data_IF_557532653448
#
_entry.id   IF_557532653448
#
_cell.length_a   1.000
_cell.length_b   1.000
_cell.length_c   1.000
_cell.angle_alpha   90.00
_cell.angle_beta   90.00
_cell.angle_gamma   90.00
#
_symmetry.space_group_name_H-M   'P 1'
#
loop_
_entity.id
_entity.type
_entity.pdbx_description
1 polymer ?
#
# COMPACT_ATOMS: atom_id res chain seq x y z
N UNK A 1 -41.89 6.85 -5.87
CA UNK A 1 -42.27 5.08 -5.91
C UNK A 1 -41.67 4.50 -6.29
N UNK A 2 -41.26 3.59 -5.33
CA UNK A 2 -40.45 1.97 -5.38
C UNK A 2 -40.96 1.52 -4.00
N UNK A 3 -41.09 -0.15 -4.33
CA UNK A 3 -41.92 -0.90 -3.25
C UNK A 3 -41.36 -1.48 -2.52
N UNK A 4 -41.98 -1.39 -1.02
CA UNK A 4 -41.20 -2.14 0.12
C UNK A 4 -41.65 -3.91 -0.39
N UNK A 5 -40.72 -4.32 -0.20
CA UNK A 5 -40.56 -5.94 -0.53
C UNK A 5 -40.94 -6.21 1.40
N UNK A 6 -42.04 -6.97 1.58
CA UNK A 6 -42.81 -7.39 3.02
C UNK A 6 -41.53 -8.80 3.04
N UNK A 7 -41.33 -8.92 3.95
CA UNK A 7 -41.31 -10.16 4.78
C UNK A 7 -42.00 -10.87 5.87
N UNK A 8 -42.36 -11.65 5.31
CA UNK A 8 -43.11 -12.54 6.00
C UNK A 8 -42.74 -13.05 7.58
N UNK A 9 -43.22 -12.76 8.41
CA UNK A 9 -43.03 -13.18 9.66
C UNK A 9 -43.85 -14.63 9.88
N UNK A 10 -42.67 -16.08 10.03
CA UNK A 10 -43.36 -17.19 10.36
C UNK A 10 -43.12 -17.18 12.12
N UNK A 11 -44.23 -16.99 12.64
CA UNK A 11 -44.60 -17.18 13.73
C UNK A 11 -44.54 -19.11 14.69
N UNK A 12 -43.18 -18.90 15.40
CA UNK A 12 -42.75 -20.69 16.18
C UNK A 12 -44.06 -20.04 17.63
N UNK A 13 -45.22 -21.01 17.38
CA UNK A 13 -45.14 -20.92 18.86
C UNK A 13 -44.48 -22.09 19.57
N UNK A 14 -43.63 -21.71 20.20
CA UNK A 14 -43.04 -22.76 21.55
C UNK A 14 -43.74 -22.70 22.79
N UNK A 15 -44.62 -23.44 23.30
CA UNK A 15 -44.83 -23.41 24.63
C UNK A 15 -43.91 -24.39 25.35
N UNK A 16 -43.82 -24.01 26.67
CA UNK A 16 -43.19 -25.26 27.88
C UNK A 16 -41.64 -24.23 28.51
N UNK A 17 -41.76 -23.42 29.57
CA UNK A 17 -41.62 -24.20 31.00
C UNK A 17 -40.03 -24.12 31.19
N UNK A 18 -39.07 -22.71 31.09
CA UNK A 18 -37.68 -22.75 31.79
C UNK A 18 -38.01 -21.31 32.14
N UNK A 19 -37.51 -21.15 33.07
CA UNK A 19 -37.44 -19.51 33.69
C UNK A 19 -36.06 -19.79 34.03
N UNK A 20 -35.19 -19.63 32.93
CA UNK A 20 -33.63 -19.23 32.51
C UNK A 20 -33.78 -17.98 33.08
N UNK A 21 -32.98 -17.53 34.21
CA UNK A 21 -32.71 -16.43 34.95
C UNK A 21 -31.59 -16.45 34.41
N UNK A 22 -31.69 -15.62 33.35
CA UNK A 22 -29.96 -15.55 32.15
C UNK A 22 -29.72 -14.02 33.28
N UNK A 23 -28.22 -14.49 34.50
CA UNK A 23 -27.86 -13.53 35.42
C UNK A 23 -27.58 -12.31 34.19
N UNK A 24 -28.34 -10.51 35.18
CA UNK A 24 -27.90 -9.69 34.55
C UNK A 24 -27.20 -9.78 33.51
N UNK A 25 -27.27 -9.25 32.31
CA UNK A 25 -26.11 -9.58 31.56
C UNK A 25 -25.46 -8.29 31.92
N UNK A 26 -24.08 -8.05 32.13
CA UNK A 26 -23.35 -6.86 32.68
C UNK A 26 -23.03 -5.58 31.90
N UNK A 27 -23.29 -6.41 30.32
CA UNK A 27 -22.94 -5.83 29.28
C UNK A 27 -24.17 -5.53 28.44
N UNK A 28 -24.09 -4.33 27.75
CA UNK A 28 -25.33 -3.79 27.07
C UNK A 28 -24.39 -3.65 25.35
N UNK A 29 -25.62 -4.48 24.37
CA UNK A 29 -25.29 -3.94 23.28
C UNK A 29 -24.98 -2.53 23.11
N UNK A 30 -24.30 -2.27 22.65
CA UNK A 30 -23.87 -0.71 21.58
C UNK A 30 -23.31 -0.76 20.54
N UNK A 31 -23.79 0.06 19.46
CA UNK A 31 -23.15 0.88 18.36
C UNK A 31 -22.98 1.92 18.27
N UNK A 32 -21.66 2.08 17.53
CA UNK A 32 -20.91 3.07 17.20
C UNK A 32 -20.36 3.79 15.93
N UNK A 33 -20.69 4.81 15.36
CA UNK A 33 -20.51 5.06 14.12
C UNK A 33 -19.77 6.47 14.56
N UNK A 34 -18.63 6.71 14.00
CA UNK A 34 -17.85 8.47 13.45
C UNK A 34 -16.70 7.98 12.14
N UNK A 35 -17.09 9.36 11.66
CA UNK A 35 -15.86 9.40 10.16
C UNK A 35 -14.94 9.92 10.64
N UNK A 36 -13.50 9.55 10.84
CA UNK A 36 -12.23 9.87 11.00
C UNK A 36 -11.56 10.46 9.63
N UNK A 37 -10.83 11.53 9.63
CA UNK A 37 -9.91 11.85 8.87
C UNK A 37 -8.71 11.39 9.20
N UNK A 38 -7.30 10.85 8.52
CA UNK A 38 -6.13 10.65 8.75
C UNK A 38 -5.37 11.50 7.68
N UNK A 39 -4.93 12.51 8.61
CA UNK A 39 -3.96 13.18 7.85
C UNK A 39 -2.03 12.22 7.98
N UNK A 40 -2.25 12.26 6.61
CA UNK A 40 -0.48 11.43 6.33
C UNK A 40 0.49 12.53 5.76
N UNK A 41 1.65 12.53 6.13
CA UNK A 41 2.93 13.31 5.30
C UNK A 41 4.12 12.30 5.26
N UNK A 42 4.61 12.26 3.81
CA UNK A 42 6.00 11.91 3.39
C UNK A 42 6.51 12.75 3.29
N UNK A 43 7.87 13.08 3.24
CA UNK A 43 9.04 13.51 2.39
C UNK A 43 9.51 12.71 1.31
N UNK A 44 9.47 12.97 0.05
CA UNK A 44 10.14 12.17 -1.09
C UNK A 44 10.70 12.57 -2.24
N UNK A 45 11.70 12.44 -2.42
CA UNK A 45 12.49 12.59 -3.66
C UNK A 45 11.46 11.97 -5.02
N UNK A 46 11.46 13.25 -6.17
CA UNK A 46 10.83 12.85 -7.58
C UNK A 46 11.83 13.09 -8.60
N UNK A 47 12.17 12.00 -9.50
CA UNK A 47 12.76 12.26 -10.53
C UNK A 47 12.13 12.18 -11.99
N UNK A 48 11.72 13.04 -12.36
CA UNK A 48 11.35 12.74 -14.08
C UNK A 48 12.42 12.34 -15.31
N UNK A 49 12.03 11.58 -15.90
CA UNK A 49 12.80 10.80 -16.79
C UNK A 49 13.03 12.09 -18.00
N UNK A 50 14.31 11.58 -18.66
CA UNK A 50 14.68 12.74 -19.71
C UNK A 50 13.56 12.99 -20.93
N UNK A 51 13.41 13.86 -21.55
CA UNK A 51 11.85 14.11 -22.19
C UNK A 51 10.36 14.34 -21.31
N UNK A 52 10.55 13.98 -20.45
CA UNK A 52 9.30 14.50 -19.67
C UNK A 52 8.48 16.04 -19.93
N UNK A 53 7.35 15.92 -20.37
CA UNK A 53 6.84 17.21 -20.68
C UNK A 53 7.23 17.67 -22.23
N UNK A 54 7.45 16.87 -22.90
CA UNK A 54 7.52 17.10 -24.08
C UNK A 54 6.31 16.19 -25.03
N UNK A 55 5.22 16.47 -25.23
CA UNK A 55 4.41 16.34 -26.08
C UNK A 55 3.31 15.68 -24.76
N UNK A 56 2.47 14.17 -25.42
CA UNK A 56 1.30 13.70 -24.53
C UNK A 56 2.00 12.38 -24.06
N UNK A 57 3.10 11.85 -23.92
CA UNK A 57 3.27 10.82 -23.60
C UNK A 57 3.32 10.71 -22.16
N UNK A 58 2.23 9.40 -21.95
CA UNK A 58 2.08 9.20 -20.53
C UNK A 58 3.54 8.00 -19.68
N UNK A 59 3.91 8.41 -18.70
CA UNK A 59 5.13 7.86 -18.77
C UNK A 59 4.75 6.34 -17.14
N UNK A 60 5.52 5.60 -16.98
CA UNK A 60 6.01 4.01 -16.27
C UNK A 60 6.13 5.02 -15.21
N UNK A 61 5.65 4.59 -13.95
CA UNK A 61 6.24 4.96 -12.37
C UNK A 61 7.02 3.90 -11.55
N UNK A 62 7.69 4.15 -11.17
CA UNK A 62 8.38 3.15 -10.26
C UNK A 62 8.14 3.92 -8.63
N UNK A 63 7.74 3.16 -7.64
CA UNK A 63 7.88 3.73 -6.56
C UNK A 63 9.07 2.51 -5.47
N UNK A 64 10.01 3.66 -5.37
CA UNK A 64 11.00 2.60 -4.52
C UNK A 64 11.29 2.71 -2.82
N UNK A 65 10.65 2.35 -1.97
CA UNK A 65 11.15 1.86 -0.55
C UNK A 65 12.52 1.68 -0.04
N UNK A 66 13.22 2.79 0.71
CA UNK A 66 14.31 2.43 1.26
C UNK A 66 14.20 1.47 2.45
N UNK A 67 15.26 0.78 2.97
CA UNK A 67 15.56 0.35 4.04
C UNK A 67 15.37 0.78 5.33
N UNK A 68 15.75 0.00 6.59
CA UNK A 68 15.60 0.83 7.50
C UNK A 68 16.62 1.98 8.05
N UNK A 69 18.12 1.75 7.36
CA UNK A 69 18.91 2.81 7.59
C UNK A 69 18.86 4.44 6.74
N UNK A 70 17.90 3.90 5.83
CA UNK A 70 17.55 5.63 5.17
C UNK A 70 16.54 6.23 6.20
N UNK A 71 15.73 5.95 7.42
CA UNK A 71 14.69 6.63 7.68
C UNK A 71 14.60 7.56 8.42
N UNK A 72 13.66 8.95 8.76
CA UNK A 72 14.38 10.01 9.33
C UNK A 72 13.70 10.91 8.78
N UNK A 73 14.41 12.48 8.83
CA UNK A 73 13.79 13.48 8.31
C UNK A 73 14.91 14.18 7.19
N UNK A 74 15.88 12.99 6.88
CA UNK A 74 17.05 14.02 5.90
C UNK A 74 16.69 13.46 4.30
N UNK A 75 16.34 13.87 3.38
CA UNK A 75 15.96 13.31 2.16
C UNK A 75 17.20 12.81 1.57
N UNK A 76 18.73 13.42 1.75
CA UNK A 76 19.54 12.95 1.14
C UNK A 76 20.06 11.40 1.66
N UNK A 77 19.42 10.90 2.63
CA UNK A 77 19.57 9.33 3.02
C UNK A 77 19.01 8.52 2.36
N UNK A 78 17.73 9.37 1.53
CA UNK A 78 17.03 8.49 0.31
C UNK A 78 18.11 8.00 -0.81
N UNK A 79 19.26 8.60 -1.12
CA UNK A 79 20.13 8.71 -1.97
C UNK A 79 20.93 7.54 -1.82
N UNK A 80 21.52 7.07 -0.86
CA UNK A 80 22.03 6.22 -0.59
C UNK A 80 22.27 4.73 -1.27
N UNK A 81 20.91 4.20 -1.57
CA UNK A 81 20.55 2.93 -2.24
C UNK A 81 19.96 2.81 -3.37
N UNK A 82 19.56 2.31 -4.16
CA UNK A 82 18.54 1.56 -5.32
C UNK A 82 18.59 2.50 -6.43
N UNK A 83 17.08 3.05 -7.10
CA UNK A 83 16.95 3.61 -8.25
C UNK A 83 17.37 5.39 -7.55
N UNK A 84 17.13 5.82 -6.39
CA UNK A 84 17.57 7.59 -6.18
C UNK A 84 19.51 7.69 -6.14
N UNK A 85 19.57 6.37 -5.80
CA UNK A 85 21.49 6.22 -5.92
C UNK A 85 22.16 6.57 -7.59
N UNK A 86 21.40 5.41 -8.60
CA UNK A 86 21.63 5.38 -9.86
C UNK A 86 21.26 6.73 -10.78
N UNK A 87 20.09 7.28 -10.44
CA UNK A 87 19.79 8.70 -10.76
C UNK A 87 20.85 9.92 -10.39
N UNK A 88 21.17 10.17 -9.00
CA UNK A 88 22.20 10.64 -8.34
C UNK A 88 23.49 10.68 -9.35
N UNK A 89 23.79 9.34 -9.77
CA UNK A 89 25.27 9.30 -10.30
C UNK A 89 25.03 8.98 -12.06
N UNK A 90 24.21 9.69 -12.00
CA UNK A 90 23.93 10.01 -13.27
C UNK A 90 22.99 9.19 -14.60
N UNK A 91 22.36 8.34 -14.18
CA UNK A 91 21.94 7.40 -14.91
C UNK A 91 20.76 7.72 -15.24
N UNK A 92 20.14 7.48 -16.76
CA UNK A 92 19.16 8.03 -17.18
C UNK A 92 18.01 6.73 -16.91
N UNK A 93 16.74 7.20 -15.97
CA UNK A 93 15.83 5.71 -15.78
C UNK A 93 14.78 6.37 -16.94
N UNK A 94 14.03 5.49 -17.60
CA UNK A 94 12.89 5.63 -18.33
C UNK A 94 11.26 5.73 -17.47
N UNK A 95 11.23 6.10 -16.45
CA UNK A 95 10.21 6.46 -15.54
C UNK A 95 10.11 7.42 -14.65
N UNK A 96 9.02 7.45 -14.45
CA UNK A 96 8.83 8.51 -13.43
C UNK A 96 8.92 7.81 -12.15
N UNK A 97 10.32 8.45 -10.89
CA UNK A 97 10.98 7.75 -9.48
C UNK A 97 10.09 8.62 -8.60
N UNK A 98 9.55 7.77 -7.68
CA UNK A 98 8.99 8.59 -6.47
C UNK A 98 9.51 7.62 -5.37
N UNK A 99 10.53 8.67 -4.47
CA UNK A 99 11.47 7.54 -3.62
C UNK A 99 10.97 8.48 -2.33
N UNK A 100 9.72 8.13 -1.34
CA UNK A 100 9.27 8.47 -0.21
C UNK A 100 10.26 7.98 1.01
N UNK A 101 10.51 8.77 2.24
CA UNK A 101 11.38 8.79 3.12
C UNK A 101 10.59 8.03 3.99
N UNK A 102 10.41 7.44 4.85
CA UNK A 102 10.01 6.95 6.20
C UNK A 102 10.48 7.28 7.54
N UNK A 103 9.47 7.94 8.02
CA UNK A 103 10.44 8.48 9.79
C UNK A 103 10.25 7.46 10.63
N UNK A 104 10.79 6.48 10.59
CA UNK A 104 11.35 5.37 11.23
C UNK A 104 10.45 4.65 11.82
N UNK A 105 8.95 4.14 11.11
CA UNK A 105 8.31 3.67 12.15
C UNK A 105 7.43 2.47 11.25
N UNK A 106 8.53 1.91 10.00
CA UNK A 106 8.04 0.94 8.73
C UNK A 106 7.73 2.14 7.83
N UNK A 107 6.22 1.09 7.26
CA UNK A 107 5.50 1.89 6.01
C UNK A 107 4.63 1.37 6.15
N UNK A 108 3.63 2.92 6.38
CA UNK A 108 2.66 3.35 6.20
C UNK A 108 1.95 2.80 4.61
N UNK A 109 1.43 1.60 4.41
CA UNK A 109 0.62 1.36 3.16
C UNK A 109 -0.34 2.44 2.74
N UNK A 110 -1.05 2.85 3.48
CA UNK A 110 -2.29 3.74 3.69
C UNK A 110 -1.95 5.17 3.12
N UNK A 111 -0.41 5.74 3.85
CA UNK A 111 0.38 6.79 3.43
C UNK A 111 0.87 6.66 1.95
N UNK A 112 1.55 5.44 1.86
CA UNK A 112 2.16 5.34 0.09
C UNK A 112 1.03 5.40 -1.19
N UNK A 113 -0.32 4.47 -0.14
CA UNK A 113 -1.37 4.61 -1.53
C UNK A 113 -2.04 6.15 -1.85
N UNK A 114 -1.86 6.55 -0.86
CA UNK A 114 -2.31 8.36 -0.56
C UNK A 114 -1.23 9.11 -2.14
N UNK A 115 0.08 8.59 -1.75
CA UNK A 115 1.21 9.23 -2.54
C UNK A 115 1.27 9.33 -3.61
N UNK A 116 0.52 8.08 -3.82
CA UNK A 116 0.51 7.03 -5.34
C UNK A 116 -0.65 8.18 -6.18
N UNK A 117 -2.01 8.37 -5.44
CA UNK A 117 -2.80 8.78 -5.83
C UNK A 117 -2.38 10.44 -6.12
N UNK A 118 -1.84 11.24 -5.44
CA UNK A 118 -1.21 12.62 -5.35
C UNK A 118 -0.47 12.48 -6.79
N UNK A 119 0.85 11.72 -6.69
CA UNK A 119 1.51 11.56 -7.78
C UNK A 119 0.79 11.65 -9.19
N UNK A 120 0.35 10.28 -9.09
CA UNK A 120 -1.14 10.15 -10.30
C UNK A 120 -1.95 11.41 -10.67
N UNK A 121 -2.02 11.99 -9.89
CA UNK A 121 -3.00 13.47 -10.42
C UNK A 121 -2.31 14.32 -11.05
N UNK A 122 -1.20 14.60 -10.37
CA UNK A 122 -0.23 15.59 -10.58
C UNK A 122 0.96 15.62 -12.11
N UNK A 123 1.30 14.48 -12.44
CA UNK A 123 1.94 13.66 -13.61
C UNK A 123 1.44 12.70 -14.58
N UNK A 124 2.03 13.08 -15.56
CA UNK A 124 1.49 11.87 -16.98
C UNK A 124 1.96 10.59 -16.42
N UNK A 125 1.04 9.80 -15.61
CA UNK A 125 1.61 8.73 -15.44
C UNK A 125 1.16 7.63 -16.31
N UNK A 126 0.99 6.48 -16.91
CA UNK A 126 0.71 5.68 -17.30
C UNK A 126 0.07 4.72 -15.75
N UNK A 127 -0.97 4.49 -15.75
CA UNK A 127 -1.59 3.83 -15.03
C UNK A 127 -1.73 2.16 -15.31
N UNK A 128 -1.45 1.85 -16.08
CA UNK A 128 -1.26 0.55 -16.51
C UNK A 128 0.39 0.21 -16.27
N UNK A 129 1.21 1.00 -16.08
CA UNK A 129 2.94 0.64 -15.59
C UNK A 129 3.01 1.37 -14.12
N UNK A 130 2.49 0.90 -13.33
CA UNK A 130 3.17 1.44 -11.81
C UNK A 130 3.78 0.25 -11.09
N UNK A 131 4.83 0.30 -10.85
CA UNK A 131 5.45 -0.80 -10.37
C UNK A 131 5.95 0.01 -9.02
N UNK A 132 6.39 -1.38 -7.94
CA UNK A 132 6.84 -0.86 -6.78
C UNK A 132 7.73 -1.75 -6.48
N UNK A 133 9.07 -1.55 -5.49
CA UNK A 133 10.54 -2.42 -5.56
C UNK A 133 10.79 -1.88 -4.03
N UNK A 134 11.44 -2.29 -3.08
CA UNK A 134 11.98 -2.21 -2.33
C UNK A 134 13.43 -2.93 -1.50
N UNK A 135 14.12 -2.56 -0.74
CA UNK A 135 15.31 -3.16 -0.28
C UNK A 135 15.08 -3.69 1.47
N UNK A 136 14.61 -4.84 2.14
CA UNK A 136 15.09 -4.82 3.45
C UNK A 136 13.42 -4.04 4.29
N UNK A 137 13.44 -3.62 4.93
CA UNK A 137 11.99 -2.92 5.43
C UNK A 137 10.91 -2.62 3.38
N UNK A 138 12.19 -1.93 2.91
CA UNK A 138 11.39 -1.77 1.80
C UNK A 138 11.15 -2.65 1.35
N UNK A 139 11.40 -4.13 1.15
CA UNK A 139 11.09 -5.11 0.84
C UNK A 139 9.96 -5.64 1.50
N UNK A 140 9.55 -5.95 2.90
CA UNK A 140 8.36 -5.85 3.50
C UNK A 140 7.20 -4.95 3.08
N UNK A 141 7.92 -3.56 2.53
CA UNK A 141 6.87 -2.57 2.16
C UNK A 141 6.39 -2.90 1.02
N UNK A 142 7.09 -3.65 0.03
CA UNK A 142 6.36 -3.87 -1.39
C UNK A 142 5.60 -4.98 -1.31
N UNK A 143 5.63 -5.78 -0.42
CA UNK A 143 4.60 -7.03 -0.21
C UNK A 143 3.30 -6.56 0.38
N UNK A 144 3.83 -5.64 1.60
CA UNK A 144 2.53 -4.98 2.11
C UNK A 144 0.99 -4.29 1.11
N UNK A 145 2.38 -3.54 0.44
CA UNK A 145 1.23 -2.70 -0.18
C UNK A 145 1.01 -3.33 -1.44
N UNK A 146 1.78 -4.03 -2.23
CA UNK A 146 1.12 -4.86 -3.10
C UNK A 146 0.24 -5.94 -2.94
N UNK A 147 0.18 -6.12 -1.22
CA UNK A 147 -0.96 -7.50 -0.83
C UNK A 147 -1.94 -6.24 -0.54
N UNK A 148 -2.24 -5.31 -0.32
CA UNK A 148 -3.20 -4.43 0.37
C UNK A 148 -3.94 -3.66 -1.09
N UNK A 149 -3.37 -3.81 -2.19
CA UNK A 149 -3.60 -2.72 -3.73
C UNK A 149 -3.37 -3.74 -4.79
N UNK A 150 -3.32 -4.90 -4.95
CA UNK A 150 -2.79 -6.05 -6.17
C UNK A 150 -3.10 -5.19 -7.27
N UNK A 151 -3.78 -4.66 -7.56
CA UNK A 151 -4.73 -4.06 -8.91
C UNK A 151 -3.94 -3.00 -9.32
N UNK A 152 -3.25 -2.41 -8.45
CA UNK A 152 -2.73 -0.74 -8.85
C UNK A 152 -1.05 -1.52 -9.34
N UNK A 153 -0.33 -2.37 -9.25
CA UNK A 153 0.91 -2.82 -9.52
C UNK A 153 0.77 -3.92 -11.23
N UNK A 154 1.74 -3.18 -12.11
CA UNK A 154 2.10 -4.07 -13.22
C UNK A 154 2.91 -5.24 -12.92
N UNK A 155 3.71 -5.10 -12.14
CA UNK A 155 4.89 -5.56 -11.39
C UNK A 155 5.55 -5.33 -10.19
N UNK A 156 5.85 -6.10 -9.18
CA UNK A 156 6.75 -5.82 -8.32
C UNK A 156 8.15 -6.01 -8.14
N UNK A 157 8.76 -5.95 -7.41
CA UNK A 157 10.71 -6.89 -7.20
C UNK A 157 10.82 -6.41 -5.94
N UNK A 158 10.24 -6.94 -4.68
CA UNK A 158 10.79 -7.00 -3.36
C UNK A 158 11.92 -7.62 -3.44
N UNK A 159 12.95 -7.35 -2.38
CA UNK A 159 14.30 -7.54 -2.12
C UNK A 159 14.89 -7.55 -0.97
N UNK A 160 15.22 -8.91 0.03
CA UNK A 160 15.55 -8.88 1.24
C UNK A 160 14.11 -8.58 2.39
N UNK A 161 13.13 -8.78 1.76
CA UNK A 161 11.80 -8.54 2.65
C UNK A 161 11.07 -9.89 2.79
N UNK A 162 10.42 -9.58 4.03
CA UNK A 162 9.44 -10.91 4.25
C UNK A 162 7.70 -10.62 3.62
N UNK A 163 6.81 -11.34 3.58
CA UNK A 163 5.17 -10.96 3.28
C UNK A 163 4.77 -11.70 4.20
N UNK A 164 3.45 -11.99 3.95
CA UNK A 164 2.34 -12.44 4.69
C UNK A 164 1.47 -13.66 3.82
N UNK A 165 2.15 -15.06 3.63
CA UNK A 165 1.65 -15.94 2.85
C UNK A 165 0.01 -15.78 2.90
N UNK A 166 -0.70 -15.86 4.02
CA UNK A 166 -2.17 -15.54 4.02
C UNK A 166 -2.35 -14.55 2.82
N UNK A 167 -1.96 -13.78 2.36
CA UNK A 167 -2.18 -12.82 1.70
C UNK A 167 -1.89 -13.20 -0.20
N UNK A 168 -1.06 -14.32 -0.01
CA UNK A 168 -0.57 -14.69 -1.13
C UNK A 168 -1.30 -15.12 -2.31
N UNK A 169 -2.54 -15.27 -1.97
CA UNK A 169 -3.68 -15.86 -2.88
C UNK A 169 -4.07 -14.28 -3.79
N UNK A 170 -4.05 -13.07 -2.82
CA UNK A 170 -4.56 -11.68 -3.62
C UNK A 170 -3.05 -11.32 -4.92
N UNK A 171 -1.91 -11.59 -4.69
CA UNK A 171 -0.69 -11.92 -5.52
C UNK A 171 -0.73 -12.30 -6.95
N UNK A 172 -1.66 -13.91 -6.78
CA UNK A 172 -1.47 -14.80 -7.80
C UNK A 172 -0.91 -14.44 -9.38
N UNK A 173 -1.98 -13.53 -9.67
CA UNK A 173 -1.70 -12.53 -10.60
C UNK A 173 -0.88 -11.59 -11.05
N UNK A 174 -0.37 -10.84 -10.02
CA UNK A 174 0.63 -10.07 -10.69
C UNK A 174 2.36 -10.55 -10.86
N UNK A 175 2.52 -9.96 -11.88
CA UNK A 175 3.98 -10.59 -11.89
C UNK A 175 5.04 -10.51 -10.87
N UNK A 176 5.66 -10.81 -10.30
CA UNK A 176 6.64 -10.71 -9.24
C UNK A 176 7.89 -11.42 -9.47
N UNK A 177 8.86 -10.04 -9.36
CA UNK A 177 10.74 -10.94 -8.93
C UNK A 177 11.16 -10.76 -8.39
N UNK A 178 11.54 -11.95 -6.99
CA UNK A 178 11.61 -11.64 -5.62
C UNK A 178 13.53 -11.86 -5.71
N UNK A 179 14.55 -11.54 -5.08
CA UNK A 179 15.59 -11.25 -4.88
C UNK A 179 16.14 -11.39 -3.47
N UNK A 180 16.68 -12.65 -3.00
CA UNK A 180 17.10 -12.36 -1.07
C UNK A 180 18.51 -12.95 -1.26
N UNK A 181 19.02 -12.80 -0.23
CA UNK A 181 20.76 -13.25 -0.07
C UNK A 181 21.09 -14.71 0.37
N UNK A 182 21.63 -15.82 -0.13
CA UNK A 182 21.23 -17.01 0.64
C UNK A 182 21.79 -17.27 1.78
N UNK A 183 22.81 -15.86 2.45
CA UNK A 183 23.30 -16.00 3.68
C UNK A 183 23.05 -14.58 4.52
N UNK A 184 21.51 -13.96 4.17
CA UNK A 184 21.38 -13.03 4.92
C UNK A 184 20.44 -13.39 6.03
N UNK A 185 20.98 -12.75 7.26
CA UNK A 185 20.89 -13.73 9.19
C UNK A 185 20.07 -12.05 9.75
#
# INVERSE_FOLDING_TARGET
MRRLIGAAFVTFLVSGLGTRTWADDKQQEKQFEKEITVKVRLNYLLYLPEGYGKGDKAWPLLLFLHGAGESGNDLKQVKRHGPPKLVETGNELSFIVVSPQSPGRGWDVQALNALLDDVVAKHKVDQNRIYVTGLSMGGFGTWSLAAAYPERFAAIVPICGGGDPASAKRLKDLPIWVFHGAKDT
#
